data_IF_701648830308
#
_entry.id   IF_701648830308
#
_cell.length_a   1.000
_cell.length_b   1.000
_cell.length_c   1.000
_cell.angle_alpha   90.00
_cell.angle_beta   90.00
_cell.angle_gamma   90.00
#
_symmetry.space_group_name_H-M   'P 1'
#
loop_
_entity.id
_entity.type
_entity.pdbx_description
1 polymer ?
#
# COMPACT_ATOMS: atom_id res chain seq x y z
N UNK A 1 15.92 11.82 -2.86
CA UNK A 1 14.38 12.26 -2.71
C UNK A 1 13.69 11.40 -2.15
N UNK A 2 13.10 11.13 -1.24
CA UNK A 2 12.26 9.87 -0.88
C UNK A 2 11.07 10.21 -2.04
N UNK A 3 10.89 8.37 -2.18
CA UNK A 3 9.93 8.38 -3.49
C UNK A 3 8.83 7.81 -2.30
N UNK A 4 7.47 7.20 -3.02
CA UNK A 4 6.72 5.77 -2.90
C UNK A 4 6.60 4.81 -3.26
N UNK A 5 6.36 3.66 -3.32
CA UNK A 5 5.78 2.51 -3.63
C UNK A 5 4.35 2.82 -3.35
N UNK A 6 3.53 2.59 -4.74
CA UNK A 6 2.17 2.13 -4.80
C UNK A 6 1.96 0.70 -5.59
N UNK A 7 1.38 -0.12 -4.79
CA UNK A 7 1.67 -1.63 -5.06
C UNK A 7 -0.15 -2.00 -4.84
N UNK A 8 -0.73 -2.68 -6.45
CA UNK A 8 -2.57 -3.26 -6.15
C UNK A 8 -2.26 -4.91 -6.76
N UNK A 9 -3.24 -5.79 -6.05
CA UNK A 9 -3.60 -6.72 -6.14
C UNK A 9 -4.01 -7.08 -7.71
N UNK A 10 -4.63 -6.08 -8.30
CA UNK A 10 -5.22 -6.01 -10.02
C UNK A 10 -4.99 -5.08 -10.24
N UNK A 11 -5.19 -4.77 -11.72
CA UNK A 11 -5.79 -3.66 -12.35
C UNK A 11 -7.06 -2.84 -12.19
N UNK A 12 -7.82 -3.75 -11.62
CA UNK A 12 -9.12 -3.46 -11.08
C UNK A 12 -9.53 -2.02 -10.64
N UNK A 13 -8.47 -2.37 -9.22
CA UNK A 13 -8.55 -1.86 -7.88
C UNK A 13 -7.21 0.05 -8.20
N UNK A 14 -7.03 0.28 -9.92
CA UNK A 14 -6.31 1.19 -10.08
C UNK A 14 -7.27 2.28 -10.32
N UNK A 15 -8.87 2.55 -10.08
CA UNK A 15 -9.37 3.68 -10.43
C UNK A 15 -9.44 4.06 -8.48
N UNK A 16 -9.58 3.19 -7.94
CA UNK A 16 -9.42 3.67 -6.29
C UNK A 16 -7.87 4.24 -6.31
N UNK A 17 -6.64 3.11 -6.27
CA UNK A 17 -5.54 3.97 -5.75
C UNK A 17 -5.35 4.95 -6.55
N UNK A 18 -5.26 5.26 -7.91
CA UNK A 18 -4.99 6.46 -9.09
C UNK A 18 -5.46 7.76 -7.80
N UNK A 19 -6.47 8.26 -7.21
CA UNK A 19 -7.11 8.88 -6.46
C UNK A 19 -5.82 9.59 -4.97
N UNK A 20 -5.08 8.35 -4.71
CA UNK A 20 -3.94 8.80 -4.26
C UNK A 20 -2.55 9.12 -4.64
N UNK A 21 -2.01 8.45 -5.74
CA UNK A 21 -1.22 8.87 -6.65
C UNK A 21 -1.38 9.85 -7.09
N UNK A 22 -1.98 10.80 -7.59
CA UNK A 22 -2.89 11.63 -7.83
C UNK A 22 -2.00 13.33 -6.63
N UNK A 23 -2.59 12.73 -5.50
CA UNK A 23 -1.88 13.59 -4.53
C UNK A 23 -0.81 13.67 -4.39
N UNK A 24 -0.08 12.23 -4.21
CA UNK A 24 1.44 12.59 -4.09
C UNK A 24 2.01 13.19 -5.08
N UNK A 25 1.83 13.12 -6.45
CA UNK A 25 2.44 13.91 -7.50
C UNK A 25 1.94 15.05 -7.17
N UNK A 26 1.24 15.26 -6.77
CA UNK A 26 0.45 17.02 -6.90
C UNK A 26 1.72 17.69 -5.61
N UNK A 27 1.89 17.01 -4.49
CA UNK A 27 2.69 16.97 -3.88
C UNK A 27 4.33 16.94 -4.10
N UNK A 28 5.13 16.96 -5.22
CA UNK A 28 5.94 16.80 -5.46
C UNK A 28 6.45 15.22 -5.42
N UNK A 29 5.80 14.27 -4.73
CA UNK A 29 6.86 12.38 -4.44
C UNK A 29 6.68 12.15 -5.91
N UNK A 30 7.73 11.86 -5.72
CA UNK A 30 7.78 10.61 -7.03
C UNK A 30 7.45 9.65 -6.35
N UNK A 31 6.35 8.81 -7.39
CA UNK A 31 5.51 7.28 -7.32
C UNK A 31 5.62 6.28 -8.21
N UNK A 32 6.02 5.13 -7.85
CA UNK A 32 5.98 4.00 -8.87
C UNK A 32 4.80 3.32 -8.39
N UNK A 33 4.54 2.94 -9.41
CA UNK A 33 3.17 2.37 -9.10
C UNK A 33 4.09 0.89 -10.00
N UNK A 34 3.42 -0.31 -9.32
CA UNK A 34 2.86 -1.84 -9.51
C UNK A 34 2.06 -2.42 -9.22
N UNK A 35 1.72 -3.37 -10.71
CA UNK A 35 0.70 -4.30 -10.29
C UNK A 35 0.98 -6.01 -9.92
N UNK A 36 0.86 -6.47 -8.71
CA UNK A 36 1.39 -7.99 -8.37
C UNK A 36 0.76 -8.62 -7.38
N UNK A 37 0.41 -9.81 -7.62
CA UNK A 37 -1.00 -9.98 -6.87
C UNK A 37 -0.22 -10.92 -5.57
N UNK A 38 -0.03 -10.89 -4.70
CA UNK A 38 0.08 -11.82 -3.55
C UNK A 38 -0.34 -12.96 -3.40
N UNK A 39 -1.31 -13.21 -3.98
CA UNK A 39 -1.82 -14.61 -4.42
C UNK A 39 -1.00 -15.37 -5.70
N UNK A 40 -1.53 -14.62 -6.78
CA UNK A 40 -1.02 -14.94 -8.12
C UNK A 40 0.72 -14.91 -8.18
N UNK A 41 1.10 -14.15 -8.04
CA UNK A 41 2.56 -13.26 -8.10
C UNK A 41 3.16 -13.68 -6.85
N UNK A 42 3.47 -14.35 -5.77
CA UNK A 42 3.74 -14.04 -4.64
C UNK A 42 5.15 -13.72 -4.27
N UNK A 43 6.16 -14.51 -5.15
CA UNK A 43 7.68 -13.86 -5.23
C UNK A 43 7.80 -12.79 -6.24
N UNK A 44 7.15 -12.27 -7.11
CA UNK A 44 7.53 -11.13 -7.48
C UNK A 44 7.03 -9.93 -6.56
N UNK A 45 5.98 -9.95 -5.61
CA UNK A 45 5.48 -9.51 -4.33
C UNK A 45 6.24 -9.26 -3.27
N UNK A 46 7.20 -10.68 -3.40
CA UNK A 46 8.27 -10.45 -2.15
C UNK A 46 9.55 -9.74 -3.23
N UNK A 47 9.88 -9.55 -4.21
CA UNK A 47 11.10 -9.19 -4.57
C UNK A 47 10.63 -7.65 -4.66
N UNK A 48 9.56 -7.22 -4.67
CA UNK A 48 9.43 -5.88 -4.86
C UNK A 48 9.85 -5.07 -3.52
N UNK A 49 9.03 -5.81 -2.67
CA UNK A 49 8.91 -5.32 -1.22
C UNK A 49 10.02 -4.96 -0.47
N UNK A 50 11.29 -6.39 -0.72
CA UNK A 50 12.40 -6.39 -0.23
C UNK A 50 13.39 -5.83 -0.77
N UNK A 51 13.26 -4.90 -2.13
CA UNK A 51 13.77 -4.38 -2.66
C UNK A 51 13.34 -2.79 -2.57
N UNK A 52 12.50 -2.18 -1.94
CA UNK A 52 11.60 -1.43 -1.93
C UNK A 52 12.60 -0.31 -1.52
N UNK A 53 13.12 -0.46 -0.29
CA UNK A 53 14.20 0.59 0.64
C UNK A 53 15.51 0.83 -0.51
N UNK A 54 16.14 -0.22 -0.75
CA UNK A 54 16.88 -0.23 -1.76
C UNK A 54 16.88 0.73 -3.34
N UNK A 55 15.86 0.67 -3.67
CA UNK A 55 15.31 1.42 -4.37
C UNK A 55 14.99 3.02 -4.27
N UNK A 56 15.14 3.52 -2.99
CA UNK A 56 15.04 4.63 -2.39
C UNK A 56 13.62 5.14 -1.98
N UNK A 57 12.53 3.82 -1.84
CA UNK A 57 11.34 3.87 -1.65
C UNK A 57 11.51 3.95 0.41
N UNK A 58 10.39 5.14 0.86
CA UNK A 58 10.30 5.20 2.03
C UNK A 58 9.22 4.97 2.46
N UNK A 59 7.96 4.79 1.60
CA UNK A 59 6.43 4.41 2.33
C UNK A 59 6.79 2.99 1.29
N UNK A 60 5.47 2.19 1.75
CA UNK A 60 4.72 1.43 0.59
C UNK A 60 3.07 1.76 0.71
N UNK A 61 2.61 2.21 -0.41
CA UNK A 61 1.23 2.09 -0.25
C UNK A 61 0.45 0.62 -1.03
N UNK A 62 -0.52 -0.39 -0.18
CA UNK A 62 -1.13 -1.50 -0.51
C UNK A 62 -2.21 -1.48 -0.90
N UNK A 63 -2.84 -1.16 -2.48
CA UNK A 63 -4.40 -1.97 -2.17
C UNK A 63 -4.81 -3.15 -2.32
N UNK A 64 -5.78 -3.32 -2.19
CA UNK A 64 -6.55 -4.73 -2.32
C UNK A 64 -8.08 -5.29 -1.74
N UNK A 65 -8.57 -5.74 -2.41
CA UNK A 65 -10.46 -6.18 -1.86
C UNK A 65 -10.32 -7.69 -1.58
N UNK A 66 -11.73 -7.76 -1.42
CA UNK A 66 -11.33 -9.28 -0.41
C UNK A 66 -10.63 -9.59 0.42
N UNK A 67 -9.87 -11.03 0.43
CA UNK A 67 -9.15 -10.97 1.50
C UNK A 67 -7.77 -10.58 0.92
N UNK A 68 -7.94 -9.24 1.46
CA UNK A 68 -6.94 -8.48 1.49
C UNK A 68 -4.89 -8.61 1.58
N UNK A 69 -5.06 -9.83 1.43
CA UNK A 69 -3.47 -10.02 1.69
C UNK A 69 -2.34 -9.15 1.17
N UNK A 70 -2.49 -8.58 0.19
CA UNK A 70 -1.04 -7.88 -0.18
C UNK A 70 -0.65 -7.12 0.90
N UNK A 71 -1.12 -5.79 1.60
CA UNK A 71 -0.46 -5.30 2.59
C UNK A 71 0.25 -5.96 3.67
N UNK A 72 -0.44 -6.73 3.95
CA UNK A 72 0.60 -7.91 5.11
C UNK A 72 1.47 -8.47 4.90
N UNK A 73 1.43 -9.32 3.30
CA UNK A 73 2.56 -9.60 2.62
C UNK A 73 3.92 -8.92 2.30
N UNK A 74 3.33 -7.60 1.87
CA UNK A 74 4.78 -7.04 1.37
C UNK A 74 5.14 -6.06 2.77
N UNK A 75 4.24 -5.99 3.91
CA UNK A 75 4.84 -5.79 5.75
C UNK A 75 5.52 -7.00 6.03
N UNK A 76 5.52 -8.03 5.36
CA UNK A 76 6.04 -9.18 6.04
C UNK A 76 8.10 -9.43 5.65
N UNK A 77 7.78 -8.58 4.63
CA UNK A 77 8.88 -8.64 3.51
C UNK A 77 9.73 -6.64 3.26
N UNK A 78 9.70 -6.24 4.15
CA UNK A 78 9.98 -4.84 3.68
C UNK A 78 10.27 -4.46 5.74
N UNK A 79 11.25 -3.24 5.48
CA UNK A 79 11.48 -2.71 6.95
C UNK A 79 10.83 -1.28 6.98
N UNK A 80 10.40 -1.02 5.60
CA UNK A 80 9.80 0.61 5.44
C UNK A 80 8.08 0.63 6.10
N UNK A 81 7.58 1.54 6.75
CA UNK A 81 5.89 1.84 6.44
C UNK A 81 4.93 0.95 5.39
N UNK A 82 4.20 0.08 5.69
CA UNK A 82 3.39 -0.20 5.20
C UNK A 82 1.80 0.65 5.26
N UNK A 83 1.22 1.16 4.09
CA UNK A 83 0.00 1.62 4.38
C UNK A 83 -1.14 0.66 3.65
N UNK A 84 -1.95 0.30 4.37
CA UNK A 84 -2.97 -0.84 3.85
C UNK A 84 -4.66 0.30 3.22
N UNK A 85 -4.57 -0.36 2.14
CA UNK A 85 -5.96 0.95 1.57
C UNK A 85 -7.06 -0.33 1.57
N UNK A 86 -7.91 -0.75 1.69
CA UNK A 86 -9.14 -1.51 1.87
C UNK A 86 -9.93 -1.30 0.43
N UNK A 87 -9.83 -2.45 -0.04
CA UNK A 87 -10.66 -1.70 -1.61
C UNK A 87 -12.26 -2.28 -1.24
N UNK A 88 -13.21 -1.69 -1.72
CA UNK A 88 -14.35 -2.75 -1.73
C UNK A 88 -14.88 -3.44 -3.05
N UNK A 89 -14.02 -4.87 -3.34
CA UNK A 89 -14.20 -5.46 -3.58
C UNK A 89 -15.33 -6.80 -3.47
N UNK A 90 -15.80 -7.04 -4.41
CA UNK A 90 -16.92 -8.00 -4.16
C UNK A 90 -18.24 -7.71 -3.34
N UNK A 91 -18.90 -8.69 -2.48
CA UNK A 91 -20.42 -8.35 -1.53
C UNK A 91 -20.24 -7.95 -0.70
N UNK A 92 -19.05 -7.56 0.19
CA UNK A 92 -19.29 -7.63 1.33
C UNK A 92 -19.01 -6.08 1.72
N UNK A 93 -18.86 -5.00 0.57
CA UNK A 93 -18.57 -3.77 1.00
C UNK A 93 -16.77 -3.32 1.56
N UNK A 94 -16.27 -4.24 1.59
CA UNK A 94 -14.50 -4.04 2.08
C UNK A 94 -14.70 -4.25 3.20
N UNK A 95 -15.47 -4.83 4.17
CA UNK A 95 -15.32 -5.18 5.30
C UNK A 95 -14.42 -6.26 5.15
N UNK A 96 -14.22 -7.23 4.62
CA UNK A 96 -13.62 -8.36 4.10
C UNK A 96 -11.80 -7.77 4.55
N UNK A 97 -12.10 -6.79 3.06
CA UNK A 97 -10.01 -6.46 3.33
C UNK A 97 -10.56 -5.67 4.30
N UNK A 98 -10.93 -4.55 5.18
CA UNK A 98 -10.62 -3.72 6.29
C UNK A 98 -9.98 -5.03 6.96
N UNK A 99 -10.84 -6.01 7.30
CA UNK A 99 -10.78 -7.21 8.23
C UNK A 99 -9.10 -7.30 7.90
N UNK A 100 -9.23 -8.02 6.98
CA UNK A 100 -7.80 -8.30 6.17
C UNK A 100 -6.47 -7.87 6.36
N UNK A 101 -6.82 -6.45 6.03
CA UNK A 101 -5.89 -5.52 6.40
C UNK A 101 -5.39 -5.31 8.11
N UNK A 102 -6.28 -4.86 8.58
CA UNK A 102 -6.08 -4.18 10.14
C UNK A 102 -5.34 -4.77 10.96
N UNK A 103 -5.94 -6.30 11.20
CA UNK A 103 -5.69 -7.09 11.87
C UNK A 103 -4.63 -8.00 12.06
N UNK A 104 -3.58 -7.01 11.82
CA UNK A 104 -2.30 -7.88 11.74
C UNK A 104 -2.18 -8.36 13.39
N UNK A 105 -1.05 -9.86 13.17
CA UNK A 105 -0.46 -10.19 14.54
C UNK A 105 0.66 -9.43 14.63
N UNK A 106 1.12 -9.27 16.47
CA UNK A 106 2.07 -9.01 16.52
C UNK A 106 3.25 -8.65 15.77
N UNK A 107 4.20 -7.93 15.75
CA UNK A 107 5.40 -7.84 15.27
C UNK A 107 5.52 -7.47 13.58
N UNK A 108 4.69 -7.54 12.66
CA UNK A 108 4.64 -7.16 11.58
C UNK A 108 3.09 -5.98 11.51
N UNK A 109 3.06 -4.73 11.49
CA UNK A 109 1.90 -3.64 11.48
C UNK A 109 1.97 -3.29 9.95
N UNK A 110 0.88 -2.95 10.09
CA UNK A 110 -0.11 -2.30 8.59
C UNK A 110 -0.75 -1.26 9.07
N UNK A 111 -0.36 -0.08 8.11
CA UNK A 111 -1.31 0.85 8.65
C UNK A 111 -2.58 1.46 7.85
N UNK A 112 -3.65 0.22 8.32
CA UNK A 112 -4.67 0.79 7.84
C UNK A 112 -5.63 1.50 7.32
N UNK A 113 -6.27 2.09 6.39
CA UNK A 113 -6.67 3.47 6.19
C UNK A 113 -8.11 2.85 5.97
N UNK A 114 -9.11 4.08 6.31
CA UNK A 114 -10.34 3.71 5.46
C UNK A 114 -10.72 2.41 4.47
N UNK A 115 -11.76 2.41 3.77
CA UNK A 115 -12.31 2.00 2.88
C UNK A 115 -12.65 2.51 1.25
N UNK A 116 -11.70 2.23 0.54
CA UNK A 116 -11.63 3.15 -0.59
C UNK A 116 -10.57 4.41 -0.63
N UNK A 117 -9.87 4.21 0.53
CA UNK A 117 -9.43 5.68 0.99
C UNK A 117 -7.97 5.56 1.08
N UNK A 118 -7.94 5.64 -0.87
CA UNK A 118 -6.47 5.87 -1.24
C UNK A 118 -6.20 7.39 -0.62
N UNK A 119 -6.81 8.34 -1.06
CA UNK A 119 -6.47 9.57 -0.35
C UNK A 119 -5.77 9.94 0.89
N UNK A 120 -6.45 9.35 1.90
CA UNK A 120 -5.83 9.29 3.07
C UNK A 120 -4.49 8.53 3.25
N UNK A 121 -4.54 7.48 2.96
CA UNK A 121 -3.10 6.61 2.09
C UNK A 121 -1.85 7.83 2.14
N UNK A 122 -2.38 8.38 0.91
CA UNK A 122 -1.38 9.56 0.20
C UNK A 122 -1.30 10.65 1.46
N UNK A 123 -2.06 10.72 1.96
CA UNK A 123 -1.72 12.30 3.26
C UNK A 123 -1.09 11.59 4.27
N UNK A 124 -1.55 10.05 4.43
CA UNK A 124 -0.75 9.47 5.96
C UNK A 124 0.58 9.02 5.47
N UNK A 125 0.98 8.65 4.08
CA UNK A 125 2.57 8.76 3.25
C UNK A 125 3.23 10.07 3.68
N UNK A 126 2.46 11.33 3.10
CA UNK A 126 3.04 12.45 3.44
C UNK A 126 3.46 12.93 4.46
N UNK A 127 2.59 13.06 5.51
CA UNK A 127 2.88 12.84 7.01
C UNK A 127 4.11 11.88 7.21
N UNK A 128 4.40 10.71 7.17
CA UNK A 128 5.43 9.82 7.52
C UNK A 128 6.80 10.34 6.85
N UNK A 129 6.84 10.93 5.27
CA UNK A 129 8.05 11.35 4.88
C UNK A 129 7.87 12.81 5.08
N UNK A 130 7.17 13.70 5.92
CA UNK A 130 7.40 14.94 6.63
C UNK A 130 8.76 14.90 7.56
N UNK A 131 8.41 13.53 8.43
CA UNK A 131 8.81 13.51 10.11
C UNK A 131 10.20 13.14 10.10
N UNK A 132 10.84 12.28 8.61
CA UNK A 132 12.49 12.06 7.88
C UNK A 132 12.87 13.88 7.82
N UNK A 133 12.54 14.46 7.61
CA UNK A 133 13.14 15.90 7.33
C UNK A 133 14.16 16.36 8.34
N UNK A 134 14.87 16.78 8.21
CA UNK A 134 15.93 18.37 8.51
C UNK A 134 15.51 18.80 7.21
#
# INVERSE_FOLDING_TARGET
MSSVLVMMGSESDMPTMDKGVAILREHGVEVQVEVSSAHRQPKRTAELAEGAAAAGHSVVICGAGLSAALPGVVAAHTSLPVIGVPVSAGTLGGLDALLSCAQMPPGVPVAAVGIDNAKNAAHLALRILATGRD
#
